data_IF_744257468350
#
_entry.id   IF_744257468350
#
_cell.length_a   1.000
_cell.length_b   1.000
_cell.length_c   1.000
_cell.angle_alpha   90.00
_cell.angle_beta   90.00
_cell.angle_gamma   90.00
#
_symmetry.space_group_name_H-M   'P 1'
#
loop_
_entity.id
_entity.type
_entity.pdbx_description
1 polymer ?
#
# COMPACT_ATOMS: atom_id res chain seq x y z
N UNK A 1 5.81 -24.36 -17.96
CA UNK A 1 6.67 -23.69 -17.31
C UNK A 1 5.82 -22.18 -16.78
N UNK A 2 5.18 -21.71 -17.45
CA UNK A 2 4.27 -20.02 -17.95
C UNK A 2 2.89 -20.95 -16.91
N UNK A 3 2.25 -21.74 -17.28
CA UNK A 3 1.37 -22.23 -16.79
C UNK A 3 1.49 -22.93 -15.01
N UNK A 4 2.60 -23.48 -14.84
CA UNK A 4 2.58 -23.24 -13.49
C UNK A 4 2.84 -22.17 -12.61
N UNK A 5 3.46 -20.93 -12.81
CA UNK A 5 3.74 -19.77 -12.37
C UNK A 5 2.66 -19.03 -11.78
N UNK A 6 1.30 -18.76 -12.50
CA UNK A 6 0.25 -18.67 -13.12
C UNK A 6 -0.76 -19.16 -11.43
N UNK A 7 -0.66 -20.07 -11.29
CA UNK A 7 -0.87 -21.52 -10.66
C UNK A 7 -0.66 -21.11 -8.96
N UNK A 8 0.45 -20.73 -8.73
CA UNK A 8 1.42 -20.23 -7.69
C UNK A 8 0.55 -18.67 -7.11
N UNK A 9 1.10 -18.14 -7.74
CA UNK A 9 -0.09 -16.65 -7.55
C UNK A 9 -1.32 -16.72 -7.56
N UNK A 10 -1.73 -17.23 -8.15
CA UNK A 10 -3.25 -17.90 -7.45
C UNK A 10 -3.21 -17.86 -6.16
N UNK A 11 -2.52 -19.27 -5.62
CA UNK A 11 -2.68 -20.24 -4.02
C UNK A 11 -2.06 -18.44 -3.25
N UNK A 12 -0.82 -17.95 -3.33
CA UNK A 12 -0.57 -16.38 -3.20
C UNK A 12 -1.80 -15.83 -2.91
N UNK A 13 -2.21 -15.52 -3.95
CA UNK A 13 -3.60 -14.33 -3.62
C UNK A 13 -4.51 -15.21 -2.80
N UNK A 14 -5.34 -16.32 -2.89
CA UNK A 14 -6.12 -16.85 -1.65
C UNK A 14 -5.58 -16.66 -0.53
N UNK A 15 -4.27 -17.07 -0.17
CA UNK A 15 -3.98 -17.14 1.34
C UNK A 15 -3.85 -15.99 1.33
N UNK A 16 -3.29 -14.38 0.77
CA UNK A 16 -3.84 -13.15 0.90
C UNK A 16 -5.16 -12.78 1.03
N UNK A 17 -6.08 -13.50 0.60
CA UNK A 17 -6.81 -12.94 0.57
C UNK A 17 -7.89 -13.21 1.70
N UNK A 18 -7.79 -14.86 1.99
CA UNK A 18 -8.26 -15.12 3.46
C UNK A 18 -7.93 -14.10 4.81
N UNK A 19 -7.04 -13.56 4.78
CA UNK A 19 -6.63 -12.73 5.51
C UNK A 19 -7.31 -11.02 5.68
N UNK A 20 -7.97 -11.16 3.98
CA UNK A 20 -8.70 -10.25 4.20
C UNK A 20 -8.69 -8.48 3.62
N UNK A 21 -9.65 -7.89 3.51
CA UNK A 21 -8.94 -6.68 2.47
C UNK A 21 -8.56 -5.72 3.11
N UNK A 22 -8.76 -5.07 4.35
CA UNK A 22 -8.07 -4.28 5.30
C UNK A 22 -6.91 -4.76 5.49
N UNK A 23 -6.46 -5.86 5.88
CA UNK A 23 -4.82 -6.70 5.71
C UNK A 23 -3.86 -6.07 4.90
N UNK A 24 -4.55 -6.24 3.72
CA UNK A 24 -3.51 -6.87 2.38
C UNK A 24 -3.42 -4.98 2.19
N UNK A 25 -4.47 -4.17 2.56
CA UNK A 25 -4.42 -2.25 2.11
C UNK A 25 -3.32 -2.20 3.47
N UNK A 26 -3.23 -2.37 4.77
CA UNK A 26 -2.91 -1.97 5.80
C UNK A 26 -1.14 -2.47 5.44
N UNK A 27 -0.82 -3.86 5.52
CA UNK A 27 0.65 -4.39 5.19
C UNK A 27 0.96 -4.45 3.62
N UNK A 28 0.47 -3.71 2.65
CA UNK A 28 0.77 -4.01 1.06
C UNK A 28 0.79 -3.07 0.79
N UNK A 29 -0.47 -2.19 1.04
CA UNK A 29 -0.15 -0.51 0.84
C UNK A 29 0.17 0.63 2.20
N UNK A 30 0.03 0.47 3.17
CA UNK A 30 0.32 1.39 4.06
C UNK A 30 1.76 1.48 4.27
N UNK A 31 2.31 -0.13 4.92
CA UNK A 31 3.02 -0.14 5.36
C UNK A 31 4.29 -0.69 4.39
N UNK A 32 4.33 -1.01 3.39
CA UNK A 32 5.33 -1.15 2.76
C UNK A 32 5.36 -0.35 1.41
N UNK A 33 4.49 0.98 1.26
CA UNK A 33 4.75 2.09 0.19
C UNK A 33 4.40 3.41 1.14
N UNK A 34 3.76 3.60 2.17
CA UNK A 34 2.83 4.41 3.10
C UNK A 34 4.32 5.20 3.85
N UNK A 35 4.52 3.98 4.85
CA UNK A 35 5.41 4.47 5.93
C UNK A 35 6.81 4.34 5.17
N UNK A 36 7.55 3.63 4.58
CA UNK A 36 8.75 4.13 3.80
C UNK A 36 8.83 5.52 3.36
N UNK A 37 7.93 5.82 2.58
CA UNK A 37 8.10 7.25 2.29
C UNK A 37 7.74 8.57 2.31
N UNK A 38 6.79 8.22 4.07
CA UNK A 38 6.90 9.40 4.94
C UNK A 38 8.10 9.11 5.88
N UNK A 39 8.58 8.09 5.89
CA UNK A 39 10.14 8.15 6.37
C UNK A 39 11.06 8.90 5.52
N UNK A 40 11.09 8.43 4.39
CA UNK A 40 11.91 9.17 3.46
C UNK A 40 11.88 10.36 3.34
N UNK A 41 10.46 10.94 3.33
CA UNK A 41 10.33 12.52 3.08
C UNK A 41 10.23 13.37 4.37
N UNK A 42 10.40 12.62 5.48
CA UNK A 42 10.72 12.75 6.96
C UNK A 42 12.41 13.51 7.10
N UNK A 43 13.23 12.62 6.42
CA UNK A 43 14.49 12.55 6.23
C UNK A 43 14.64 13.43 5.70
N UNK A 44 14.78 13.54 4.27
CA UNK A 44 14.76 14.27 2.87
C UNK A 44 14.37 16.01 3.11
N UNK A 45 13.23 16.08 2.96
CA UNK A 45 12.47 17.51 3.08
C UNK A 45 12.55 18.27 4.80
N UNK A 46 13.01 17.50 5.47
CA UNK A 46 12.88 18.18 6.86
C UNK A 46 11.50 19.10 6.69
N UNK A 47 10.30 18.72 6.71
CA UNK A 47 9.00 19.46 6.93
C UNK A 47 8.88 19.62 8.11
N UNK A 48 9.51 19.19 8.98
CA UNK A 48 9.11 19.47 10.51
C UNK A 48 10.15 20.40 10.89
N UNK A 49 11.22 21.30 10.00
CA UNK A 49 11.95 22.22 10.76
C UNK A 49 11.01 23.75 11.04
N UNK A 50 10.17 23.86 10.23
CA UNK A 50 9.02 25.02 10.64
C UNK A 50 8.34 24.42 11.29
N UNK A 51 8.62 22.88 12.17
CA UNK A 51 7.82 22.75 13.02
C UNK A 51 6.65 21.70 12.86
N UNK A 52 6.18 20.70 13.86
CA UNK A 52 5.65 19.73 13.23
C UNK A 52 4.16 20.07 13.26
N UNK A 53 3.25 21.46 13.45
CA UNK A 53 2.25 22.08 13.18
C UNK A 53 2.28 22.84 12.05
N UNK A 54 2.94 22.78 10.95
CA UNK A 54 3.34 23.64 9.92
C UNK A 54 2.42 22.93 9.22
N UNK A 55 1.62 23.56 8.26
CA UNK A 55 0.25 23.22 7.23
C UNK A 55 1.02 21.92 6.06
N UNK A 56 2.31 22.32 5.90
CA UNK A 56 2.69 21.55 5.02
C UNK A 56 3.10 20.18 5.16
N UNK A 57 3.57 19.95 6.60
CA UNK A 57 3.74 18.86 7.39
C UNK A 57 2.42 17.82 7.54
N UNK A 58 1.14 18.91 8.10
CA UNK A 58 0.12 17.76 7.88
C UNK A 58 -0.66 17.12 6.92
N UNK A 59 -0.20 18.12 5.66
CA UNK A 59 -0.89 17.38 4.24
C UNK A 59 0.01 16.19 4.26
N UNK A 60 1.36 16.29 4.49
CA UNK A 60 1.99 15.21 4.23
C UNK A 60 1.78 13.87 4.76
N UNK A 61 1.40 14.06 6.58
CA UNK A 61 1.32 13.31 7.17
C UNK A 61 -0.24 12.19 6.88
N UNK A 62 -1.14 13.33 6.17
CA UNK A 62 -2.45 12.85 5.82
C UNK A 62 -2.10 11.93 4.40
N UNK A 63 -1.60 12.91 3.15
CA UNK A 63 -1.79 12.10 2.05
C UNK A 63 -0.89 11.10 1.56
N UNK A 64 0.19 11.03 2.66
CA UNK A 64 1.38 9.62 2.24
C UNK A 64 0.34 8.45 2.79
N UNK A 65 -0.04 7.88 4.13
CA UNK A 65 -1.19 6.93 4.32
C UNK A 65 -2.21 7.02 3.27
N UNK A 66 -3.04 8.41 2.78
CA UNK A 66 -4.10 8.02 1.98
C UNK A 66 -3.70 7.43 0.73
N UNK A 67 -2.60 7.35 0.09
CA UNK A 67 -1.89 7.34 -0.89
C UNK A 67 -1.47 5.81 -0.57
N UNK A 68 -1.10 5.46 0.46
CA UNK A 68 -0.88 3.77 0.89
C UNK A 68 -2.54 2.96 0.92
N UNK A 69 -3.33 4.03 1.37
CA UNK A 69 -4.57 3.22 1.86
C UNK A 69 -4.60 2.53 0.25
N UNK A 70 -5.04 4.14 -0.99
CA UNK A 70 -5.69 4.24 -2.16
C UNK A 70 -5.11 3.09 -3.32
N UNK A 71 -3.27 2.84 -2.76
CA UNK A 71 -2.82 2.07 -3.69
C UNK A 71 -3.09 0.60 -3.52
N UNK A 72 -3.23 0.03 -1.97
CA UNK A 72 -3.45 -1.28 -1.36
C UNK A 72 -4.69 -1.33 -1.55
N UNK A 73 -5.88 -0.60 -1.85
CA UNK A 73 -6.79 -0.91 -2.25
C UNK A 73 -7.35 -1.00 -4.05
N UNK A 74 -6.08 -0.34 -4.77
CA UNK A 74 -6.48 -0.52 -6.16
C UNK A 74 -6.41 -2.10 -6.51
N UNK A 75 -4.82 -2.63 -6.02
CA UNK A 75 -4.11 -3.43 -6.00
C UNK A 75 -4.95 -4.37 -5.72
N UNK A 76 -5.49 -4.65 -4.72
CA UNK A 76 -6.29 -5.56 -4.49
C UNK A 76 -7.51 -5.91 -5.04
N UNK A 77 -8.23 -4.40 -5.67
CA UNK A 77 -9.20 -4.99 -6.64
C UNK A 77 -8.36 -4.99 -8.02
N UNK A 78 -7.40 -4.57 -8.48
CA UNK A 78 -6.70 -5.73 -9.78
C UNK A 78 -6.47 -7.12 -9.18
N UNK A 79 -6.06 -7.44 -8.38
CA UNK A 79 -5.62 -8.95 -8.23
C UNK A 79 -7.50 -9.53 -8.13
N UNK A 80 -8.49 -9.02 -7.36
CA UNK A 80 -9.28 -9.38 -7.61
C UNK A 80 -10.67 -9.51 -9.03
N UNK A 81 -10.14 -8.72 -9.55
CA UNK A 81 -10.59 -8.83 -11.11
C UNK A 81 -9.79 -9.76 -12.21
N UNK A 82 -8.14 -9.90 -11.57
CA UNK A 82 -7.86 -11.07 -12.45
C UNK A 82 -8.46 -12.60 -11.81
N UNK A 83 -7.93 -12.52 -10.43
CA UNK A 83 -8.58 -13.88 -9.87
C UNK A 83 -10.10 -14.15 -10.56
N UNK A 84 -11.12 -13.07 -10.48
CA UNK A 84 -12.52 -13.48 -11.22
C UNK A 84 -12.61 -13.56 -12.88
N UNK A 85 -11.81 -13.35 -13.22
CA UNK A 85 -11.34 -13.34 -15.70
C UNK A 85 -10.85 -14.75 -15.75
N UNK A 86 -10.40 -15.71 -14.31
CA UNK A 86 -9.51 -16.68 -14.54
C UNK A 86 -11.41 -17.86 -14.32
#
# INVERSE_FOLDING_TARGET
MLNQMKDEQFKAWELTRLKGKLHHVLFTGVLSWGLPMLIFMAFMNKPFTDGFTSKTAIIHYIVWPLAGVFFGLLTWYMSEYKYKKK
#
